data_IF_882661347427
#
_entry.id   IF_882661347427
#
_cell.length_a   1.000
_cell.length_b   1.000
_cell.length_c   1.000
_cell.angle_alpha   90.00
_cell.angle_beta   90.00
_cell.angle_gamma   90.00
#
_symmetry.space_group_name_H-M   'P 1'
#
loop_
_entity.id
_entity.type
_entity.pdbx_description
1 polymer ?
#
# COMPACT_ATOMS: atom_id res chain seq x y z
N UNK A 1 15.88 60.30 -20.61
CA UNK A 1 16.74 60.51 -19.26
C UNK A 1 16.35 58.90 -17.98
N UNK A 2 17.61 58.31 -17.49
CA UNK A 2 17.25 57.23 -16.79
C UNK A 2 17.09 56.11 -18.08
N UNK A 3 18.25 55.41 -17.94
CA UNK A 3 18.08 54.02 -18.78
C UNK A 3 18.18 52.44 -17.88
N UNK A 4 17.44 51.97 -18.68
CA UNK A 4 17.89 50.64 -18.15
C UNK A 4 18.51 49.13 -18.56
N UNK A 5 19.85 49.44 -18.64
CA UNK A 5 20.53 47.94 -18.65
C UNK A 5 20.05 46.69 -18.59
N UNK A 6 19.66 46.67 -19.66
CA UNK A 6 19.62 45.04 -20.39
C UNK A 6 21.42 44.35 -19.92
N UNK A 7 21.18 43.00 -19.14
CA UNK A 7 21.98 41.85 -19.65
C UNK A 7 21.80 40.87 -20.04
N UNK A 8 22.69 40.82 -21.50
CA UNK A 8 22.69 39.32 -22.04
C UNK A 8 23.85 38.60 -21.40
N UNK A 9 23.58 36.93 -21.18
CA UNK A 9 24.25 36.25 -20.75
C UNK A 9 25.00 35.92 -22.13
N UNK A 10 26.35 35.68 -22.63
CA UNK A 10 27.12 35.17 -23.55
C UNK A 10 26.43 33.71 -23.58
N UNK A 11 27.27 33.31 -25.27
CA UNK A 11 26.85 31.89 -25.35
C UNK A 11 27.45 30.83 -25.13
N UNK A 12 27.22 29.56 -24.91
CA UNK A 12 27.98 28.08 -24.43
C UNK A 12 28.68 27.80 -25.25
N UNK A 13 29.95 28.12 -26.10
CA UNK A 13 30.47 27.40 -26.78
C UNK A 13 30.93 25.87 -26.69
N UNK A 14 30.63 25.03 -27.79
CA UNK A 14 31.06 23.48 -28.04
C UNK A 14 32.74 23.55 -27.35
N UNK A 15 33.24 23.11 -26.55
CA UNK A 15 34.82 22.30 -26.84
C UNK A 15 34.93 20.67 -26.82
N UNK A 16 35.65 20.89 -28.06
CA UNK A 16 36.17 19.23 -28.40
C UNK A 16 37.29 19.05 -27.90
N UNK A 17 37.17 18.25 -27.20
CA UNK A 17 38.97 17.77 -26.56
C UNK A 17 39.04 16.19 -26.79
N UNK A 18 39.73 15.50 -27.34
CA UNK A 18 40.51 14.24 -27.64
C UNK A 18 40.73 13.26 -26.36
N UNK A 19 40.27 11.93 -26.89
CA UNK A 19 40.43 11.00 -26.37
C UNK A 19 42.02 10.54 -25.45
N UNK A 20 42.03 10.28 -24.34
CA UNK A 20 42.74 9.46 -23.70
C UNK A 20 42.23 8.25 -22.69
N UNK A 21 42.69 7.18 -23.01
CA UNK A 21 42.76 5.88 -22.52
C UNK A 21 42.95 5.93 -20.87
N UNK A 22 41.34 5.36 -20.64
CA UNK A 22 41.87 4.91 -19.34
C UNK A 22 41.26 3.92 -18.83
N UNK A 23 41.97 2.56 -18.49
CA UNK A 23 41.57 1.20 -18.59
C UNK A 23 39.76 1.10 -17.54
N UNK A 24 39.70 -0.05 -17.97
CA UNK A 24 38.12 0.21 -16.89
C UNK A 24 38.80 -0.84 -15.48
N UNK A 25 38.12 -0.61 -14.71
CA UNK A 25 38.11 -1.18 -13.63
C UNK A 25 35.70 -1.17 -13.57
N UNK A 26 35.73 -2.41 -13.61
CA UNK A 26 34.35 -2.99 -13.62
C UNK A 26 34.20 -3.50 -12.08
N UNK A 27 33.52 -2.07 -10.99
CA UNK A 27 33.48 -2.42 -10.00
C UNK A 27 31.61 -2.44 -9.62
N UNK A 28 31.02 -3.56 -9.63
CA UNK A 28 29.76 -3.49 -9.30
C UNK A 28 29.82 -3.27 -7.92
N UNK A 29 28.18 -2.66 -7.70
CA UNK A 29 28.06 -2.19 -6.36
C UNK A 29 27.78 -3.46 -5.15
N UNK A 30 28.80 -3.69 -4.25
CA UNK A 30 28.50 -5.17 -3.48
C UNK A 30 27.17 -5.02 -2.44
N UNK A 31 26.38 -5.30 -3.22
CA UNK A 31 25.15 -4.98 -2.50
C UNK A 31 24.68 -6.09 -1.34
N UNK A 32 25.71 -7.15 -1.28
CA UNK A 32 25.61 -7.83 -0.08
C UNK A 32 26.20 -6.89 1.70
N UNK A 33 27.30 -5.72 0.78
CA UNK A 33 27.68 -5.40 2.07
C UNK A 33 26.26 -4.07 2.56
N UNK A 34 25.37 -3.43 1.68
CA UNK A 34 24.38 -2.72 1.95
C UNK A 34 23.90 -3.60 3.19
N UNK A 35 23.11 -4.88 2.30
CA UNK A 35 22.30 -6.00 3.22
C UNK A 35 22.78 -6.61 4.61
N UNK A 36 24.42 -6.56 4.96
CA UNK A 36 25.04 -6.71 6.14
C UNK A 36 24.66 -5.83 7.06
N UNK A 37 24.95 -4.62 6.88
CA UNK A 37 24.99 -3.28 7.40
C UNK A 37 23.43 -2.91 7.98
N UNK A 38 22.12 -3.82 7.00
CA UNK A 38 20.95 -3.16 7.84
C UNK A 38 20.95 -4.08 8.61
N UNK A 39 20.89 -5.55 8.56
CA UNK A 39 20.83 -6.48 9.37
C UNK A 39 21.12 -6.57 10.85
N UNK A 40 22.69 -5.87 10.79
CA UNK A 40 23.25 -5.75 11.58
C UNK A 40 22.61 -4.21 12.72
N UNK A 41 22.44 -3.00 11.97
CA UNK A 41 21.67 -2.57 12.25
C UNK A 41 19.86 -2.63 12.90
N UNK A 42 19.57 -3.66 12.11
CA UNK A 42 18.22 -3.86 12.97
C UNK A 42 18.13 -4.95 13.59
N UNK A 43 19.43 -6.11 13.53
CA UNK A 43 19.57 -6.89 14.92
C UNK A 43 20.15 -5.85 16.10
N UNK A 44 21.24 -4.89 16.25
CA UNK A 44 21.45 -3.64 17.19
C UNK A 44 19.74 -3.34 17.68
N UNK A 45 19.15 -2.51 16.56
CA UNK A 45 17.77 -1.74 16.96
C UNK A 45 16.50 -2.50 17.97
N UNK A 46 16.96 -4.07 17.39
CA UNK A 46 16.06 -4.60 17.98
C UNK A 46 16.52 -5.22 19.62
N UNK A 47 17.94 -5.28 19.37
CA UNK A 47 17.96 -5.38 20.96
C UNK A 47 18.24 -4.39 21.93
N UNK A 48 18.75 -3.02 21.44
CA UNK A 48 18.42 -1.89 21.97
C UNK A 48 16.93 -1.90 22.46
N UNK A 49 16.32 -1.66 21.45
CA UNK A 49 14.59 -1.49 21.96
C UNK A 49 14.30 -2.45 22.80
N UNK A 50 14.36 -3.78 22.30
CA UNK A 50 13.67 -5.00 23.40
C UNK A 50 14.86 -5.33 24.65
N UNK A 51 15.90 -5.03 24.65
CA UNK A 51 16.97 -5.39 25.71
C UNK A 51 16.59 -4.73 26.92
N UNK A 52 16.37 -3.83 27.63
CA UNK A 52 15.47 -2.99 28.55
C UNK A 52 14.16 -3.72 28.69
N UNK A 53 13.86 -4.30 28.23
CA UNK A 53 12.31 -5.43 28.08
C UNK A 53 13.04 -6.96 29.01
N UNK A 54 14.09 -7.33 28.43
CA UNK A 54 15.08 -8.60 28.19
C UNK A 54 15.80 -8.11 29.75
N UNK A 55 16.30 -7.55 30.28
CA UNK A 55 16.88 -7.61 31.73
C UNK A 55 15.48 -6.75 32.65
N UNK A 56 14.53 -6.48 32.39
CA UNK A 56 13.07 -6.47 33.28
C UNK A 56 12.21 -7.98 33.15
N UNK A 57 12.88 -8.74 32.33
CA UNK A 57 11.58 -9.91 32.55
C UNK A 57 11.85 -10.78 33.77
N UNK A 58 13.24 -10.83 34.01
CA UNK A 58 13.14 -11.48 35.55
C UNK A 58 12.77 -10.91 36.78
N UNK A 59 12.14 -9.45 36.61
CA UNK A 59 12.11 -8.15 37.56
C UNK A 59 10.42 -9.34 38.04
N UNK A 60 9.46 -8.90 37.18
CA UNK A 60 7.94 -10.17 37.43
C UNK A 60 8.37 -11.44 38.50
N UNK A 61 9.59 -12.23 38.44
CA UNK A 61 9.47 -13.55 38.75
C UNK A 61 10.12 -13.24 40.09
N UNK A 62 10.96 -12.32 39.97
CA UNK A 62 11.13 -11.58 41.60
C UNK A 62 9.99 -11.20 42.40
N UNK A 63 9.45 -10.38 41.85
CA UNK A 63 8.26 -9.33 42.55
C UNK A 63 7.36 -10.69 42.81
N UNK A 64 6.76 -11.55 41.89
CA UNK A 64 5.91 -12.71 42.07
C UNK A 64 6.62 -13.82 43.19
N UNK A 65 8.05 -14.21 43.36
CA UNK A 65 8.54 -14.87 44.66
C UNK A 65 8.64 -14.26 45.76
N UNK A 66 8.78 -12.77 45.99
CA UNK A 66 8.73 -11.87 46.81
C UNK A 66 7.40 -11.49 47.26
N UNK A 67 6.11 -12.11 46.58
CA UNK A 67 4.74 -11.71 46.69
C UNK A 67 4.47 -13.23 47.37
N UNK A 68 5.26 -14.46 47.00
CA UNK A 68 4.45 -15.83 47.42
C UNK A 68 4.82 -15.69 48.96
N UNK A 69 6.14 -15.20 49.59
CA UNK A 69 6.42 -15.39 50.94
C UNK A 69 5.78 -14.00 51.82
N UNK A 70 4.89 -13.47 51.40
CA UNK A 70 4.03 -12.25 52.10
C UNK A 70 3.53 -12.71 53.08
N UNK A 71 4.09 -12.10 54.67
CA UNK A 71 3.14 -13.03 55.52
C UNK A 71 2.21 -11.71 56.31
N UNK A 72 1.11 -12.16 56.78
CA UNK A 72 0.24 -11.28 57.60
C UNK A 72 1.12 -9.99 58.71
N UNK A 73 2.32 -10.33 58.45
CA UNK A 73 2.93 -9.24 59.34
C UNK A 73 3.44 -8.09 58.32
N UNK A 74 4.33 -8.88 57.53
CA UNK A 74 4.52 -7.74 56.38
C UNK A 74 3.59 -6.72 55.79
N UNK A 75 2.83 -7.31 56.21
CA UNK A 75 1.25 -6.15 55.70
C UNK A 75 1.33 -5.55 56.89
N UNK A 76 1.50 -5.32 58.22
CA UNK A 76 2.02 -4.43 58.94
C UNK A 76 3.06 -3.77 59.38
N UNK A 77 3.81 -4.25 58.68
CA UNK A 77 5.37 -3.25 58.66
C UNK A 77 4.95 -2.49 57.18
N UNK A 78 4.55 -3.14 56.62
CA UNK A 78 4.25 -2.28 55.32
C UNK A 78 3.13 -0.80 55.68
N UNK A 79 1.93 -1.48 56.13
CA UNK A 79 1.15 -0.33 56.65
C UNK A 79 2.34 0.68 57.20
N UNK A 80 2.92 0.06 58.53
CA UNK A 80 3.79 1.48 59.52
C UNK A 80 4.40 2.03 58.62
N UNK A 81 4.86 1.54 57.81
CA UNK A 81 6.35 1.97 56.65
C UNK A 81 5.69 3.27 55.96
N UNK A 82 4.38 3.07 55.30
CA UNK A 82 3.36 3.63 54.45
C UNK A 82 3.29 5.38 55.22
N UNK A 83 2.77 4.78 56.66
CA UNK A 83 2.72 6.14 57.52
C UNK A 83 3.79 6.88 57.94
N UNK A 84 4.81 6.30 57.98
CA UNK A 84 6.16 6.74 58.50
C UNK A 84 7.03 7.69 56.84
N UNK A 85 7.02 7.04 56.01
CA UNK A 85 7.24 7.05 55.09
C UNK A 85 6.35 8.16 54.10
N UNK A 86 5.27 9.02 54.41
CA UNK A 86 4.11 9.77 53.68
C UNK A 86 4.66 10.63 52.71
N UNK A 87 5.95 11.12 52.56
CA UNK A 87 6.53 11.98 51.73
C UNK A 87 6.86 10.86 50.39
N UNK A 88 7.28 9.85 50.66
CA UNK A 88 8.18 9.24 49.48
C UNK A 88 6.81 7.94 48.78
N UNK A 89 5.61 8.44 49.10
CA UNK A 89 4.59 7.64 48.95
C UNK A 89 3.97 8.99 47.87
N UNK A 90 3.74 9.72 48.76
CA UNK A 90 3.10 10.85 47.43
C UNK A 90 4.00 11.12 46.09
N UNK A 91 5.24 11.12 46.51
CA UNK A 91 6.58 11.40 45.25
C UNK A 91 6.21 10.37 44.45
N UNK A 92 6.90 9.14 45.31
CA UNK A 92 6.41 7.30 44.18
C UNK A 92 4.57 7.46 43.50
N UNK A 93 3.67 7.48 43.67
CA UNK A 93 2.06 7.73 43.60
C UNK A 93 2.29 8.83 42.80
N UNK A 94 2.74 10.12 42.41
CA UNK A 94 2.73 11.19 41.48
C UNK A 94 3.44 10.59 40.52
N UNK A 95 5.20 10.28 40.65
CA UNK A 95 5.83 9.63 39.59
C UNK A 95 4.87 9.13 38.78
N UNK A 96 4.13 7.40 39.60
CA UNK A 96 3.41 6.62 38.62
C UNK A 96 2.60 7.22 37.73
N UNK A 97 1.73 8.29 38.33
CA UNK A 97 0.66 9.17 37.93
C UNK A 97 1.13 9.71 36.51
N UNK A 98 2.35 10.65 36.68
CA UNK A 98 3.09 11.15 35.87
C UNK A 98 3.45 9.89 34.83
N UNK A 99 4.44 9.06 34.77
CA UNK A 99 4.63 7.64 34.25
C UNK A 99 3.65 7.61 33.03
N UNK A 100 2.70 7.16 33.92
CA UNK A 100 1.09 6.06 33.52
C UNK A 100 0.49 7.63 32.42
N UNK A 101 0.53 8.80 33.38
CA UNK A 101 -0.63 9.34 31.87
C UNK A 101 0.72 10.30 30.72
N UNK A 102 1.89 10.13 30.75
CA UNK A 102 2.75 10.25 29.89
C UNK A 102 2.58 8.89 29.33
N UNK A 103 2.58 7.82 29.35
CA UNK A 103 2.45 6.39 28.44
C UNK A 103 1.08 6.63 28.02
N UNK A 104 -0.07 6.98 28.25
CA UNK A 104 -1.25 7.11 27.76
C UNK A 104 -1.30 8.09 26.78
N UNK A 105 -0.36 9.31 27.21
CA UNK A 105 -0.65 10.38 25.73
C UNK A 105 0.37 9.92 24.54
N UNK A 106 1.30 9.37 24.96
CA UNK A 106 2.64 9.10 24.05
C UNK A 106 2.31 7.46 23.07
N UNK A 107 1.36 6.26 23.69
CA UNK A 107 1.28 5.46 22.97
C UNK A 107 0.52 5.93 21.86
N UNK A 108 0.86 4.82 20.59
CA UNK A 108 0.25 4.96 19.31
C UNK A 108 -0.99 4.30 19.24
N UNK A 109 -2.30 5.49 19.08
CA UNK A 109 -3.46 4.72 18.90
C UNK A 109 -3.49 3.44 18.07
N UNK A 110 -4.20 2.85 18.39
CA UNK A 110 -4.41 1.35 17.49
C UNK A 110 -5.42 1.64 16.38
N UNK A 111 -5.30 1.79 15.28
CA UNK A 111 -5.79 1.51 14.21
C UNK A 111 -6.72 0.27 13.32
N UNK A 112 -8.05 0.47 13.39
CA UNK A 112 -8.97 -0.45 13.22
C UNK A 112 -9.62 -0.61 11.98
N UNK A 113 -9.71 -1.20 10.59
CA UNK A 113 -9.91 -1.55 9.63
C UNK A 113 -11.86 -2.14 10.47
N UNK A 114 -12.68 -1.33 9.89
CA UNK A 114 -13.90 -1.52 10.63
C UNK A 114 -14.56 -2.20 9.15
N UNK A 115 -14.91 -1.94 8.41
CA UNK A 115 -14.98 -2.48 6.95
C UNK A 115 -14.61 -2.07 5.84
N UNK A 116 -15.47 -2.85 4.40
CA UNK A 116 -14.95 -2.33 3.39
C UNK A 116 -15.99 -2.73 2.45
N UNK A 117 -15.85 -2.16 0.95
CA UNK A 117 -17.06 -1.96 0.20
C UNK A 117 -16.49 -2.33 -1.32
N UNK A 118 -16.73 -3.38 -2.32
CA UNK A 118 -16.14 -2.89 -3.57
C UNK A 118 -17.23 -2.21 -4.37
N UNK A 119 -17.19 -1.49 -5.45
CA UNK A 119 -18.16 -1.80 -6.23
C UNK A 119 -18.12 -2.92 -7.42
N UNK A 120 -19.06 -3.13 -7.66
CA UNK A 120 -19.32 -3.97 -8.53
C UNK A 120 -19.85 -3.46 -9.57
N UNK A 121 -19.49 -3.42 -11.11
CA UNK A 121 -20.38 -2.72 -12.00
C UNK A 121 -21.35 -4.07 -12.58
N UNK A 122 -22.37 -3.16 -12.95
CA UNK A 122 -23.44 -4.00 -13.99
C UNK A 122 -23.29 -4.53 -14.86
N UNK A 123 -24.10 -5.27 -15.48
CA UNK A 123 -23.62 -6.89 -16.68
C UNK A 123 -23.89 -6.12 -18.11
N UNK A 124 -24.79 -4.70 -17.94
CA UNK A 124 -24.89 -4.07 -19.00
C UNK A 124 -23.14 -3.71 -19.48
N UNK A 125 -22.09 -3.63 -18.48
CA UNK A 125 -21.14 -3.03 -18.10
C UNK A 125 -19.80 -4.56 -18.52
N UNK A 126 -20.41 -5.63 -17.97
CA UNK A 126 -19.89 -6.82 -18.30
C UNK A 126 -19.20 -6.71 -19.85
N UNK A 127 -17.46 -6.52 -19.82
CA UNK A 127 -16.75 -7.28 -21.05
C UNK A 127 -16.37 -9.06 -21.03
N UNK A 128 -16.62 -9.59 -21.92
CA UNK A 128 -16.19 -11.05 -22.28
C UNK A 128 -15.09 -10.64 -23.24
N UNK A 129 -14.24 -11.94 -22.94
CA UNK A 129 -13.36 -11.73 -23.65
C UNK A 129 -13.83 -11.63 -25.46
N UNK A 130 -14.60 -12.74 -25.73
CA UNK A 130 -15.21 -12.80 -27.26
C UNK A 130 -15.63 -11.33 -27.17
N UNK A 131 -16.45 -10.36 -26.77
CA UNK A 131 -17.18 -8.89 -26.58
C UNK A 131 -15.79 -7.85 -26.48
N UNK A 132 -15.07 -8.25 -25.97
CA UNK A 132 -13.48 -7.23 -25.97
C UNK A 132 -13.03 -7.38 -27.59
N UNK A 133 -12.86 -8.63 -28.23
CA UNK A 133 -12.22 -8.76 -29.67
C UNK A 133 -13.21 -8.61 -30.50
N UNK A 134 -14.33 -8.29 -30.20
CA UNK A 134 -15.33 -7.68 -31.35
C UNK A 134 -15.48 -6.28 -31.06
N UNK A 135 -15.27 -5.89 -30.20
CA UNK A 135 -15.20 -4.16 -30.23
C UNK A 135 -14.00 -3.95 -30.44
N UNK A 136 -12.57 -4.50 -30.81
CA UNK A 136 -11.09 -4.53 -31.09
C UNK A 136 -11.09 -4.33 -32.83
N UNK A 137 -11.98 -5.41 -33.32
CA UNK A 137 -11.99 -5.58 -34.52
C UNK A 137 -13.01 -4.87 -35.49
N UNK A 138 -13.48 -4.00 -34.72
CA UNK A 138 -14.99 -3.25 -35.28
C UNK A 138 -14.95 -1.85 -35.14
N UNK A 139 -13.67 -1.56 -34.00
CA UNK A 139 -12.64 -0.13 -34.10
C UNK A 139 -11.73 0.45 -35.69
N UNK A 140 -11.58 -0.93 -36.14
CA UNK A 140 -10.42 -0.78 -37.20
C UNK A 140 -9.19 -0.39 -37.41
N UNK A 141 -9.00 0.32 -35.93
CA UNK A 141 -7.71 1.15 -36.15
C UNK A 141 -6.43 0.31 -35.64
N UNK A 142 -6.83 -1.06 -35.20
CA UNK A 142 -5.58 -1.94 -35.08
C UNK A 142 -4.87 -3.00 -36.14
N UNK A 143 -3.84 -2.84 -36.25
CA UNK A 143 -2.95 -3.91 -37.25
C UNK A 143 -4.01 -4.99 -37.23
N UNK A 144 -4.07 -6.53 -38.03
CA UNK A 144 -4.05 -7.55 -37.86
C UNK A 144 -3.24 -7.80 -36.75
N UNK A 145 -1.87 -7.48 -36.74
CA UNK A 145 -0.67 -8.40 -36.00
C UNK A 145 -0.73 -7.89 -34.22
N UNK A 146 -1.44 -6.42 -33.80
CA UNK A 146 -1.69 -6.41 -33.08
C UNK A 146 -3.19 -6.34 -32.52
N UNK A 147 -3.92 -6.79 -33.34
CA UNK A 147 -5.16 -7.48 -33.04
C UNK A 147 -5.26 -8.86 -32.20
N UNK A 148 -4.11 -9.81 -33.05
CA UNK A 148 -3.58 -10.87 -32.92
C UNK A 148 -3.07 -10.86 -31.52
N UNK A 149 -1.89 -9.91 -31.43
CA UNK A 149 -0.95 -9.66 -29.86
C UNK A 149 -2.83 -9.51 -28.56
N UNK A 150 -3.30 -8.75 -28.76
CA UNK A 150 -4.49 -8.01 -27.94
C UNK A 150 -5.03 -9.86 -27.54
N UNK A 151 -5.33 -10.07 -28.48
CA UNK A 151 -6.11 -11.89 -28.41
C UNK A 151 -5.04 -12.86 -27.28
N UNK A 152 -3.79 -13.01 -27.80
CA UNK A 152 -3.27 -13.36 -27.34
C UNK A 152 -2.70 -13.43 -25.46
N UNK A 153 -2.68 -11.84 -25.19
CA UNK A 153 -3.17 -11.47 -24.25
C UNK A 153 -4.19 -11.27 -23.64
N UNK A 154 -5.54 -11.67 -23.79
CA UNK A 154 -6.22 -11.89 -23.41
C UNK A 154 -6.67 -13.53 -22.88
N UNK A 155 -6.46 -14.23 -23.97
CA UNK A 155 -5.92 -15.54 -22.93
C UNK A 155 -5.48 -16.38 -22.84
N UNK A 156 -4.31 -14.97 -22.01
CA UNK A 156 -3.27 -15.75 -21.13
C UNK A 156 -2.92 -14.82 -19.56
N UNK A 157 -4.12 -13.62 -19.71
CA UNK A 157 -3.73 -12.64 -18.65
C UNK A 157 -4.27 -13.45 -17.57
N UNK A 158 -5.13 -14.59 -17.10
CA UNK A 158 -5.88 -14.89 -16.06
C UNK A 158 -7.57 -14.13 -16.35
N UNK A 159 -7.80 -13.10 -16.56
CA UNK A 159 -8.83 -12.81 -16.44
C UNK A 159 -9.86 -13.10 -17.30
N UNK A 160 -10.84 -13.36 -16.45
CA UNK A 160 -12.30 -14.07 -17.06
C UNK A 160 -13.47 -13.92 -17.59
N UNK A 161 -14.33 -13.90 -18.02
CA UNK A 161 -15.43 -13.46 -18.70
C UNK A 161 -16.25 -12.31 -17.52
N UNK A 162 -16.20 -12.63 -16.69
CA UNK A 162 -16.90 -11.56 -15.87
C UNK A 162 -15.92 -10.50 -15.18
N UNK A 163 -15.49 -9.89 -16.48
CA UNK A 163 -14.99 -8.78 -16.37
C UNK A 163 -15.59 -7.04 -16.71
N UNK A 164 -14.90 -6.03 -16.11
CA UNK A 164 -16.00 -4.82 -16.82
C UNK A 164 -15.17 -3.47 -17.51
N UNK A 165 -16.20 -3.27 -17.91
CA UNK A 165 -15.41 -1.34 -18.55
C UNK A 165 -15.98 -1.18 -18.63
N UNK A 166 -15.39 0.38 -18.52
CA UNK A 166 -16.56 1.88 -19.02
C UNK A 166 -17.24 1.55 -20.40
N UNK A 167 -18.54 2.14 -20.44
CA UNK A 167 -19.50 2.21 -21.18
C UNK A 167 -18.81 3.09 -22.68
N UNK A 168 -18.17 4.13 -22.50
CA UNK A 168 -17.07 5.05 -23.39
C UNK A 168 -16.05 4.37 -24.19
N UNK A 169 -16.02 3.43 -23.41
CA UNK A 169 -14.88 1.95 -24.34
C UNK A 169 -15.74 1.14 -24.76
N UNK A 170 -16.53 0.62 -24.45
CA UNK A 170 -17.52 -0.69 -25.00
C UNK A 170 -18.79 -0.37 -26.40
N UNK A 171 -18.92 1.61 -26.20
CA UNK A 171 -19.41 1.92 -27.93
C UNK A 171 -18.80 1.92 -28.51
N UNK A 172 -19.26 1.37 -30.07
CA UNK A 172 -19.21 1.38 -31.19
C UNK A 172 -19.50 2.67 -31.67
N UNK A 173 -18.97 4.08 -32.37
CA UNK A 173 -17.75 4.01 -32.11
C UNK A 173 -17.02 4.52 -30.33
N UNK A 174 -16.20 4.28 -29.79
CA UNK A 174 -16.16 4.64 -28.34
C UNK A 174 -16.02 6.19 -28.68
N UNK A 175 -16.97 6.84 -27.39
CA UNK A 175 -16.87 8.07 -26.59
C UNK A 175 -16.25 8.56 -25.98
N UNK A 176 -14.77 8.26 -25.59
CA UNK A 176 -14.19 8.73 -24.34
C UNK A 176 -14.37 10.59 -23.80
N UNK A 177 -14.75 10.59 -23.17
CA UNK A 177 -15.08 12.38 -22.92
C UNK A 177 -15.33 12.65 -21.43
N UNK A 178 -14.54 13.65 -20.54
CA UNK A 178 -14.59 14.23 -19.53
C UNK A 178 -16.06 14.01 -18.86
N UNK A 179 -17.08 14.29 -19.35
CA UNK A 179 -18.57 13.67 -18.60
C UNK A 179 -18.59 12.42 -18.56
N UNK A 180 -18.15 11.55 -19.63
CA UNK A 180 -18.21 10.37 -19.21
C UNK A 180 -17.11 9.71 -18.25
N UNK A 181 -16.03 10.07 -18.10
CA UNK A 181 -15.07 9.97 -17.56
C UNK A 181 -15.42 10.50 -15.77
N UNK A 182 -16.19 11.27 -15.89
CA UNK A 182 -16.89 11.72 -14.15
C UNK A 182 -17.67 10.82 -14.37
N UNK A 183 -18.88 10.48 -14.89
CA UNK A 183 -19.94 9.33 -15.14
C UNK A 183 -19.04 8.05 -14.18
N UNK A 184 -18.09 7.33 -14.86
CA UNK A 184 -17.54 6.11 -14.40
C UNK A 184 -16.50 6.42 -12.84
N UNK A 185 -16.51 8.01 -12.57
CA UNK A 185 -15.74 8.27 -11.49
C UNK A 185 -17.11 8.45 -10.19
N UNK A 186 -17.91 8.92 -10.88
CA UNK A 186 -18.80 9.28 -9.63
C UNK A 186 -19.93 7.42 -9.45
N UNK A 187 -20.21 7.00 -10.62
CA UNK A 187 -20.75 5.68 -10.42
C UNK A 187 -19.56 4.68 -9.38
N UNK A 188 -18.46 4.35 -9.69
CA UNK A 188 -17.41 3.57 -8.97
C UNK A 188 -17.01 4.27 -7.01
N UNK A 189 -17.42 5.45 -7.38
CA UNK A 189 -17.08 6.20 -5.56
C UNK A 189 -18.32 5.76 -5.24
N UNK A 190 -19.05 6.36 -5.51
CA UNK A 190 -20.67 6.17 -4.60
C UNK A 190 -21.20 5.18 -4.87
N UNK A 191 -21.15 4.23 -5.78
CA UNK A 191 -21.66 2.68 -5.40
C UNK A 191 -20.79 1.75 -4.61
N UNK A 192 -19.49 2.37 -4.01
CA UNK A 192 -18.42 1.89 -2.95
C UNK A 192 -18.61 2.49 -1.85
N UNK A 193 -18.85 3.81 -1.30
CA UNK A 193 -19.83 4.53 -0.50
C UNK A 193 -20.85 4.35 -0.50
N UNK A 194 -21.49 4.10 -0.57
CA UNK A 194 -23.14 3.64 -0.61
C UNK A 194 -23.63 2.46 0.37
N UNK A 195 -22.72 1.09 -0.32
CA UNK A 195 -22.83 0.16 0.25
C UNK A 195 -22.04 -0.03 1.44
N UNK A 196 -20.77 0.44 1.53
CA UNK A 196 -19.73 1.03 2.86
C UNK A 196 -20.67 1.53 3.78
N UNK A 197 -21.60 2.82 3.76
CA UNK A 197 -22.68 3.41 4.98
C UNK A 197 -23.94 2.51 5.18
N UNK A 198 -24.35 1.73 4.32
CA UNK A 198 -25.13 1.49 4.22
C UNK A 198 -24.86 -0.06 5.71
N UNK A 199 -23.78 -0.82 4.89
CA UNK A 199 -23.27 -1.81 5.83
C UNK A 199 -22.41 -1.80 7.54
N UNK A 200 -21.87 -0.21 7.45
CA UNK A 200 -21.68 0.03 8.69
C UNK A 200 -22.24 1.05 9.31
N UNK A 201 -23.23 1.57 8.92
CA UNK A 201 -24.47 2.47 9.48
C UNK A 201 -23.77 3.69 9.78
N UNK A 202 -22.61 4.32 9.43
CA UNK A 202 -21.98 5.30 9.46
C UNK A 202 -22.09 6.09 8.85
N UNK A 203 -22.56 6.90 9.46
CA UNK A 203 -22.96 8.71 8.69
C UNK A 203 -22.17 9.09 8.15
N UNK A 204 -22.18 10.09 6.85
CA UNK A 204 -21.15 10.51 6.74
C UNK A 204 -20.56 12.13 7.24
N UNK A 205 -21.59 12.33 7.84
CA UNK A 205 -21.31 13.67 8.47
C UNK A 205 -20.24 12.97 9.77
N UNK A 206 -20.51 11.86 9.98
CA UNK A 206 -19.24 11.61 11.53
C UNK A 206 -17.37 11.02 10.76
N UNK A 207 -17.71 11.20 9.29
CA UNK A 207 -16.36 11.10 8.56
C UNK A 207 -15.51 12.03 8.44
N UNK A 208 -14.08 12.11 9.62
CA UNK A 208 -13.24 13.26 9.58
C UNK A 208 -11.82 13.27 8.77
N UNK A 209 -11.92 11.83 7.93
CA UNK A 209 -10.49 12.04 6.75
C UNK A 209 -11.50 11.51 6.09
N UNK A 210 -10.94 12.02 4.41
CA UNK A 210 -11.52 11.61 3.40
C UNK A 210 -9.73 11.22 2.63
N UNK A 211 -9.50 10.05 1.80
CA UNK A 211 -8.32 9.61 1.31
C UNK A 211 -8.76 9.28 -0.13
N UNK A 212 -8.95 9.78 -1.11
CA UNK A 212 -9.38 9.36 -2.52
C UNK A 212 -8.37 9.43 -3.37
N UNK A 213 -8.28 8.26 -4.01
CA UNK A 213 -6.75 7.72 -5.18
C UNK A 213 -7.22 7.43 -6.39
N UNK A 214 -6.67 7.61 -7.37
CA UNK A 214 -6.88 7.63 -9.08
C UNK A 214 -5.82 8.17 -9.82
N UNK A 215 -5.02 7.50 -10.83
CA UNK A 215 -4.23 7.72 -11.08
C UNK A 215 -4.18 8.41 -12.25
N UNK A 216 -5.26 7.93 -12.89
CA UNK A 216 -5.08 8.66 -14.66
C UNK A 216 -6.02 9.40 -15.00
N UNK A 217 -6.99 10.09 -13.74
CA UNK A 217 -8.17 10.63 -13.82
C UNK A 217 -7.80 12.06 -12.70
N UNK A 218 -7.64 12.95 -12.77
CA UNK A 218 -7.31 13.94 -12.01
C UNK A 218 -8.07 15.45 -12.01
N UNK A 219 -9.06 15.29 -12.20
CA UNK A 219 -10.13 16.82 -12.44
C UNK A 219 -10.18 17.80 -11.88
N UNK A 220 -10.69 19.07 -12.12
CA UNK A 220 -10.72 20.07 -11.20
C UNK A 220 -12.31 20.66 -11.12
N UNK A 221 -13.12 20.57 -10.41
CA UNK A 221 -12.52 19.73 -8.72
C UNK A 221 -12.28 18.47 -8.76
N UNK A 222 -11.67 18.29 -7.75
CA UNK A 222 -10.93 17.22 -7.42
C UNK A 222 -12.27 16.16 -7.03
N UNK A 223 -11.67 14.58 -7.16
CA UNK A 223 -12.56 13.57 -7.09
C UNK A 223 -13.22 13.67 -5.46
N UNK A 224 -12.16 14.12 -4.52
CA UNK A 224 -12.75 13.96 -3.06
C UNK A 224 -13.81 14.94 -2.85
N UNK A 225 -13.34 16.14 -3.29
CA UNK A 225 -14.17 17.31 -3.20
C UNK A 225 -15.80 16.95 -3.89
N UNK A 226 -15.88 16.35 -4.81
CA UNK A 226 -17.09 15.70 -5.30
C UNK A 226 -17.85 14.81 -4.48
N UNK A 227 -16.87 13.71 -3.88
CA UNK A 227 -17.24 12.85 -2.35
C UNK A 227 -18.11 14.14 -1.33
N UNK A 228 -17.05 15.03 -1.29
CA UNK A 228 -17.72 15.68 -0.12
C UNK A 228 -18.92 16.43 -0.74
N UNK A 229 -19.17 16.85 -1.60
CA UNK A 229 -20.29 17.65 -2.03
C UNK A 229 -21.19 17.05 -2.12
N UNK A 230 -20.94 15.51 -3.08
CA UNK A 230 -22.53 14.75 -2.57
C UNK A 230 -22.83 14.22 -1.71
N UNK A 231 -21.96 13.61 -0.62
CA UNK A 231 -22.44 13.47 0.79
C UNK A 231 -22.98 14.32 1.88
N UNK A 232 -22.45 15.69 1.33
CA UNK A 232 -22.31 16.74 2.28
C UNK A 232 -21.75 16.37 3.62
N UNK A 233 -20.43 16.30 3.33
CA UNK A 233 -19.40 15.79 4.47
C UNK A 233 -19.62 17.09 5.42
N UNK A 234 -18.84 16.82 6.95
CA UNK A 234 -18.40 17.94 7.69
C UNK A 234 -17.54 18.94 7.19
N UNK A 235 -17.79 20.14 7.36
CA UNK A 235 -16.73 21.31 7.42
C UNK A 235 -15.75 21.57 7.32
N UNK A 236 -15.26 20.17 8.70
CA UNK A 236 -13.92 20.75 8.91
C UNK A 236 -13.62 18.92 8.49
N UNK A 237 -13.55 18.69 7.78
CA UNK A 237 -13.29 17.12 7.02
C UNK A 237 -12.04 17.45 6.67
N UNK A 238 -10.85 16.37 6.68
CA UNK A 238 -9.37 16.66 6.37
C UNK A 238 -9.50 15.51 5.31
N UNK A 239 -9.05 16.21 3.38
CA UNK A 239 -9.70 15.45 2.53
C UNK A 239 -7.92 15.60 1.68
N UNK A 240 -7.59 14.69 1.21
CA UNK A 240 -6.56 14.08 0.20
C UNK A 240 -7.25 13.86 -1.44
N UNK A 241 -6.30 13.94 -1.98
CA UNK A 241 -7.07 13.39 -3.49
C UNK A 241 -5.29 12.90 -3.68
N UNK A 242 -5.33 12.09 -4.07
CA UNK A 242 -4.03 11.34 -4.38
C UNK A 242 -3.78 10.57 -5.62
N UNK A 243 -3.23 11.12 -6.75
CA UNK A 243 -2.60 10.87 -8.28
C UNK A 243 -1.53 10.27 -8.52
N UNK A 244 -1.11 9.59 -9.93
CA UNK A 244 0.01 9.41 -10.21
C UNK A 244 1.14 8.06 -9.55
N UNK A 245 0.20 7.67 -8.82
CA UNK A 245 0.67 6.20 -7.88
C UNK A 245 0.55 4.73 -8.46
N UNK A 246 0.13 4.82 -9.81
CA UNK A 246 -0.51 3.01 -9.95
C UNK A 246 -1.36 2.46 -8.82
N UNK A 247 -0.91 1.39 -9.64
CA UNK A 247 -1.94 0.00 -8.40
C UNK A 247 -1.29 -0.02 -7.03
N UNK A 248 -0.28 0.58 -6.66
CA UNK A 248 0.16 0.66 -5.19
C UNK A 248 -0.71 1.47 -4.40
N UNK A 249 -1.42 2.65 -4.90
CA UNK A 249 -2.01 3.80 -4.15
C UNK A 249 -3.01 3.72 -3.43
N UNK A 250 -4.02 2.40 -3.42
CA UNK A 250 -4.33 2.02 -2.14
C UNK A 250 -3.62 1.83 -0.62
N UNK A 251 -2.52 1.23 -0.85
CA UNK A 251 -1.94 0.89 0.31
C UNK A 251 -1.11 2.10 0.77
N UNK A 252 -1.07 3.24 -0.04
CA UNK A 252 0.13 3.91 0.23
C UNK A 252 -1.37 5.31 0.94
N UNK A 253 -2.81 4.91 0.75
CA UNK A 253 -3.76 5.45 1.30
C UNK A 253 -4.22 5.31 2.73
N UNK A 254 -3.65 3.71 2.82
CA UNK A 254 -3.74 3.43 4.58
C UNK A 254 -2.73 3.78 5.21
N UNK A 255 -1.52 3.63 4.40
CA UNK A 255 -0.75 4.53 5.33
C UNK A 255 -0.27 5.82 5.75
N UNK A 256 -0.95 6.67 4.64
CA UNK A 256 -1.24 8.42 5.20
C UNK A 256 -2.36 8.30 5.62
N UNK A 257 -4.11 7.30 6.01
CA UNK A 257 -4.71 7.36 6.42
C UNK A 257 -4.74 6.70 8.17
N UNK A 258 -3.62 5.96 8.23
CA UNK A 258 -3.36 4.83 9.43
C UNK A 258 -2.34 6.84 10.46
N UNK A 259 -1.51 7.37 9.50
CA UNK A 259 -0.77 8.44 10.08
C UNK A 259 -1.59 9.48 10.73
N UNK A 260 -2.56 10.04 9.41
CA UNK A 260 -3.56 11.36 10.07
C UNK A 260 -4.55 10.38 11.41
N UNK A 261 -4.80 9.36 11.55
CA UNK A 261 -5.64 8.93 12.98
C UNK A 261 -4.53 8.80 13.79
N UNK A 262 -3.06 9.36 13.77
CA UNK A 262 -2.58 9.15 14.94
C UNK A 262 -2.42 10.93 15.09
N UNK A 263 -2.84 11.82 14.42
CA UNK A 263 -3.08 13.46 14.58
C UNK A 263 -4.32 13.14 15.37
N UNK A 264 -5.28 12.99 14.68
CA UNK A 264 -6.68 13.38 14.49
C UNK A 264 -7.65 12.34 15.27
N UNK A 265 -7.69 12.35 16.75
CA UNK A 265 -8.02 11.56 17.76
C UNK A 265 -9.66 11.10 17.47
N UNK A 266 -10.16 9.63 17.93
CA UNK A 266 -11.24 9.38 17.94
C UNK A 266 -12.54 9.36 16.58
N UNK A 267 -11.74 9.50 15.38
CA UNK A 267 -12.17 9.87 14.07
C UNK A 267 -12.68 8.63 12.73
N UNK A 268 -13.17 8.79 12.35
CA UNK A 268 -13.11 8.12 11.03
C UNK A 268 -12.59 8.41 9.63
N UNK A 269 -11.84 7.29 9.10
CA UNK A 269 -11.27 7.68 7.92
C UNK A 269 -11.53 6.81 7.24
N UNK A 270 -12.03 7.66 5.65
CA UNK A 270 -12.44 6.99 4.63
C UNK A 270 -11.53 6.59 3.52
N UNK A 271 -11.33 5.65 3.00
CA UNK A 271 -10.14 5.92 1.62
C UNK A 271 -11.25 4.98 0.93
N UNK A 272 -10.86 5.68 -0.27
CA UNK A 272 -11.80 5.53 -1.71
C UNK A 272 -10.28 5.14 -2.70
N UNK A 273 -10.29 3.91 -3.60
CA UNK A 273 -9.32 3.37 -4.28
C UNK A 273 -10.33 3.07 -5.56
N UNK A 274 -9.47 3.80 -6.83
CA UNK A 274 -10.13 3.45 -7.43
C UNK A 274 -9.48 3.54 -8.87
N UNK A 275 -9.68 3.65 -10.44
CA UNK A 275 -9.21 3.87 -11.35
C UNK A 275 -10.09 4.03 -12.20
N UNK A 276 -9.72 5.07 -12.87
CA UNK A 276 -10.69 5.80 -14.25
C UNK A 276 -9.76 5.39 -15.59
N UNK A 277 -10.46 4.72 -16.48
CA UNK A 277 -10.20 3.98 -17.64
C UNK A 277 -10.72 4.36 -18.97
N UNK A 278 -11.53 5.19 -18.69
CA UNK A 278 -12.19 6.03 -19.83
C UNK A 278 -11.75 6.46 -20.77
N UNK A 279 -10.98 7.80 -20.60
CA UNK A 279 -10.12 8.69 -21.10
C UNK A 279 -8.70 8.24 -21.56
N UNK A 280 -8.08 6.94 -20.73
CA UNK A 280 -6.74 6.17 -21.08
C UNK A 280 -6.93 4.93 -22.20
N UNK A 281 -8.15 4.78 -22.40
CA UNK A 281 -7.68 4.01 -23.43
C UNK A 281 -6.97 4.00 -24.75
N UNK A 282 -6.21 3.37 -25.35
CA UNK A 282 -5.13 3.44 -26.28
C UNK A 282 -5.59 3.36 -27.32
N UNK A 283 -5.61 4.09 -28.37
CA UNK A 283 -5.91 3.86 -29.69
C UNK A 283 -4.64 3.88 -30.89
N UNK A 284 -3.48 3.33 -30.43
CA UNK A 284 -2.01 3.08 -31.07
C UNK A 284 -1.62 1.94 -31.69
N UNK A 285 -0.68 1.97 -31.96
CA UNK A 285 -0.45 0.48 -31.90
C UNK A 285 0.87 0.10 -32.04
N UNK A 286 1.46 0.32 -30.99
CA UNK A 286 2.56 0.50 -29.57
C UNK A 286 1.90 -1.21 -29.13
N UNK A 287 3.08 -1.82 -29.43
CA UNK A 287 2.39 -3.51 -28.16
C UNK A 287 2.92 -3.10 -26.90
N UNK A 288 3.63 -2.17 -26.26
CA UNK A 288 3.64 -1.85 -24.81
C UNK A 288 2.67 -1.44 -24.17
N UNK A 289 1.82 -0.28 -25.06
CA UNK A 289 0.62 0.02 -24.45
C UNK A 289 -0.47 -0.44 -24.50
N UNK A 290 -0.47 -1.41 -25.42
CA UNK A 290 -1.37 -2.22 -25.75
C UNK A 290 -1.77 -3.25 -24.76
N UNK A 291 -1.14 -3.56 -23.84
CA UNK A 291 -0.96 -4.51 -23.07
C UNK A 291 -2.21 -3.82 -21.73
N UNK A 292 -2.02 -2.70 -21.47
CA UNK A 292 -2.79 -1.92 -20.21
C UNK A 292 -4.46 -2.04 -20.86
N UNK A 293 -4.62 -1.93 -22.10
CA UNK A 293 -6.47 -2.45 -22.80
C UNK A 293 -6.92 -3.46 -22.45
N UNK A 294 -5.79 -4.48 -22.79
CA UNK A 294 -5.82 -5.85 -22.23
C UNK A 294 -5.99 -6.20 -21.03
N UNK A 295 -5.65 -5.80 -19.67
CA UNK A 295 -5.27 -5.72 -18.64
C UNK A 295 -6.54 -4.86 -17.51
N UNK A 296 -6.63 -3.62 -18.07
CA UNK A 296 -7.21 -2.44 -16.88
C UNK A 296 -8.39 -3.13 -17.21
N UNK A 297 -9.23 -3.05 -15.78
CA UNK A 297 -10.87 -3.14 -15.78
C UNK A 297 -11.53 -2.23 -15.05
N UNK A 298 -12.72 -1.94 -15.03
CA UNK A 298 -13.53 -0.75 -13.66
C UNK A 298 -13.40 -1.39 -12.58
N UNK A 299 -13.26 -0.63 -11.37
CA UNK A 299 -13.42 -1.38 -9.89
C UNK A 299 -13.11 -0.77 -9.48
N UNK A 300 -13.51 -0.69 -7.81
CA UNK A 300 -13.11 0.23 -6.90
C UNK A 300 -13.64 -0.11 -5.53
N UNK A 301 -12.89 0.32 -4.68
CA UNK A 301 -12.77 0.22 -2.97
C UNK A 301 -13.28 1.28 -2.12
N UNK A 302 -14.16 1.08 -1.25
CA UNK A 302 -14.10 1.82 -0.06
C UNK A 302 -14.09 1.36 0.97
N UNK A 303 -12.82 1.95 2.09
CA UNK A 303 -12.13 1.25 3.05
C UNK A 303 -12.47 2.16 4.29
N UNK A 304 -13.22 2.05 5.03
CA UNK A 304 -13.54 2.40 6.30
C UNK A 304 -12.58 2.15 7.76
N UNK A 305 -11.50 3.19 8.10
CA UNK A 305 -10.58 2.62 9.06
C UNK A 305 -11.27 3.99 10.28
N UNK A 306 -10.74 3.45 11.49
CA UNK A 306 -11.01 4.17 12.61
C UNK A 306 -10.08 3.77 14.06
N UNK A 307 -9.93 4.82 14.43
CA UNK A 307 -8.79 4.62 15.69
C UNK A 307 -9.57 4.71 17.18
N UNK A 308 -11.13 5.19 17.24
CA UNK A 308 -12.09 4.82 18.55
C UNK A 308 -11.84 3.76 19.11
N UNK A 309 -11.92 4.13 20.16
CA UNK A 309 -12.08 2.87 21.53
C UNK A 309 -12.96 2.05 20.93
N UNK A 310 -14.63 2.58 20.63
CA UNK A 310 -15.27 2.00 20.59
C UNK A 310 -16.02 1.09 19.01
N UNK A 311 -14.67 1.31 18.48
CA UNK A 311 -15.24 0.82 17.02
C UNK A 311 -14.36 -0.68 17.05
N UNK A 312 -13.64 -0.96 18.30
CA UNK A 312 -12.22 -1.92 18.01
C UNK A 312 -13.34 -3.27 18.48
N UNK A 313 -14.40 -3.56 18.98
CA UNK A 313 -15.30 -4.90 18.88
C UNK A 313 -16.03 -5.20 17.64
N UNK A 314 -16.62 -3.97 17.06
CA UNK A 314 -17.08 -4.35 15.62
C UNK A 314 -16.21 -4.09 14.14
N UNK A 315 -14.80 -4.07 14.62
CA UNK A 315 -13.80 -4.02 13.58
C UNK A 315 -13.34 -5.18 12.77
N UNK A 316 -13.57 -5.60 11.64
CA UNK A 316 -12.79 -6.95 11.09
C UNK A 316 -11.32 -7.25 11.55
N UNK A 317 -10.29 -5.92 11.42
CA UNK A 317 -8.78 -6.36 11.42
C UNK A 317 -8.75 -4.72 11.92
N UNK A 318 -6.98 -5.48 12.90
CA UNK A 318 -6.45 -4.34 13.68
C UNK A 318 -5.12 -4.10 12.48
N UNK A 319 -4.95 -2.97 11.74
CA UNK A 319 -3.75 -2.69 11.35
C UNK A 319 -2.66 -2.71 12.20
N UNK A 320 -1.33 -2.82 12.19
CA UNK A 320 -0.77 -3.82 13.10
C UNK A 320 0.81 -3.22 12.73
N UNK A 321 1.15 -3.23 11.10
CA UNK A 321 2.61 -2.74 10.15
C UNK A 321 2.01 -2.46 9.30
N UNK A 322 2.68 -1.70 8.90
CA UNK A 322 2.91 -0.61 7.44
C UNK A 322 4.52 -1.00 6.98
N UNK A 323 4.79 -1.14 5.89
CA UNK A 323 5.97 -0.80 5.04
C UNK A 323 5.79 -0.55 4.17
N UNK A 324 6.55 0.97 3.54
CA UNK A 324 7.13 1.05 2.40
C UNK A 324 8.70 0.77 2.06
N UNK A 325 8.46 0.42 0.49
CA UNK A 325 9.79 0.69 -0.30
C UNK A 325 9.37 1.32 -1.26
N UNK A 326 10.38 2.15 -1.47
CA UNK A 326 10.57 3.45 -2.84
C UNK A 326 11.64 2.95 -3.23
N UNK A 327 11.53 2.74 -4.35
CA UNK A 327 12.72 2.50 -5.55
C UNK A 327 12.77 3.69 -7.00
N UNK A 328 11.73 4.64 -6.77
CA UNK A 328 12.20 5.45 -7.53
C UNK A 328 13.32 6.57 -8.41
N UNK A 329 14.43 6.32 -7.18
CA UNK A 329 15.38 6.48 -7.39
C UNK A 329 16.19 5.88 -8.53
N UNK A 330 15.99 4.88 -8.94
CA UNK A 330 16.51 3.85 -9.76
C UNK A 330 16.17 3.85 -11.29
N UNK A 331 16.52 4.76 -12.29
CA UNK A 331 15.91 4.48 -13.92
C UNK A 331 15.49 3.49 -14.37
N UNK A 332 16.05 1.83 -13.87
CA UNK A 332 15.26 0.90 -14.78
C UNK A 332 13.72 1.39 -13.60
N UNK A 333 13.73 1.09 -12.68
CA UNK A 333 12.46 0.95 -11.92
C UNK A 333 11.34 2.28 -12.13
N UNK A 334 12.08 3.93 -12.36
CA UNK A 334 11.65 4.61 -12.53
C UNK A 334 10.76 4.71 -13.94
N UNK A 335 11.39 4.36 -14.68
CA UNK A 335 10.97 4.18 -16.22
C UNK A 335 10.19 2.70 -16.74
N UNK A 336 9.44 1.99 -15.31
CA UNK A 336 9.36 0.58 -15.73
C UNK A 336 7.63 1.14 -16.33
N UNK A 337 7.02 1.64 -15.76
CA UNK A 337 5.42 2.38 -16.02
C UNK A 337 5.54 3.95 -16.27
N UNK A 338 4.98 4.64 -17.47
CA UNK A 338 5.50 5.94 -18.01
C UNK A 338 3.68 6.25 -19.12
N UNK A 339 3.49 7.23 -18.45
CA UNK A 339 2.34 7.39 -19.54
C UNK A 339 3.19 8.49 -20.43
N UNK A 340 2.95 8.23 -21.48
CA UNK A 340 3.85 9.13 -22.49
C UNK A 340 3.20 8.98 -23.76
N UNK A 341 3.02 9.65 -24.94
CA UNK A 341 2.58 9.73 -26.35
C UNK A 341 3.56 8.86 -26.89
N UNK A 342 2.61 8.05 -27.94
CA UNK A 342 3.34 7.23 -28.68
C UNK A 342 4.10 8.06 -30.04
N UNK A 343 4.96 7.94 -31.02
CA UNK A 343 5.56 8.34 -32.48
C UNK A 343 3.97 8.94 -33.23
N UNK A 344 2.74 8.44 -33.34
CA UNK A 344 1.58 9.33 -33.85
C UNK A 344 1.04 10.37 -32.94
N UNK A 345 1.53 10.93 -31.59
CA UNK A 345 0.59 11.72 -30.79
C UNK A 345 -0.37 10.85 -30.05
N UNK A 346 -0.31 9.83 -29.70
CA UNK A 346 -1.46 9.24 -29.00
C UNK A 346 -1.00 8.69 -27.60
N UNK A 347 -1.93 9.38 -26.75
CA UNK A 347 -1.16 8.76 -25.44
C UNK A 347 -1.57 7.55 -24.91
N UNK A 348 -0.57 7.08 -24.38
CA UNK A 348 -0.43 5.36 -23.63
C UNK A 348 0.05 5.44 -22.21
N UNK A 349 -0.22 4.05 -21.63
CA UNK A 349 0.64 4.07 -20.45
C UNK A 349 1.36 2.54 -21.19
N UNK A 350 2.67 2.88 -21.04
CA UNK A 350 3.72 2.25 -21.13
C UNK A 350 4.29 1.11 -20.53
N UNK A 351 4.79 0.10 -20.32
CA UNK A 351 4.92 -1.34 -19.88
C UNK A 351 6.52 -1.51 -20.29
N UNK A 352 7.19 -0.98 -19.31
CA UNK A 352 8.79 -1.81 -19.58
C UNK A 352 8.47 -3.47 -19.98
N UNK A 353 9.58 -3.92 -20.32
CA UNK A 353 10.06 -5.47 -20.36
C UNK A 353 10.14 -6.21 -18.86
N UNK A 354 11.32 -4.96 -17.97
CA UNK A 354 11.92 -5.09 -16.96
C UNK A 354 10.89 -4.71 -15.54
N UNK A 355 9.56 -4.62 -16.04
CA UNK A 355 8.62 -4.25 -14.47
C UNK A 355 8.62 -5.60 -13.96
N UNK A 356 8.08 -7.05 -14.41
CA UNK A 356 8.21 -7.92 -13.55
C UNK A 356 9.80 -7.85 -12.68
N UNK A 357 10.85 -8.11 -13.34
CA UNK A 357 12.29 -8.06 -13.10
C UNK A 357 12.30 -7.08 -11.34
N UNK A 358 11.68 -5.77 -11.91
CA UNK A 358 12.12 -4.65 -11.26
C UNK A 358 11.18 -4.79 -9.84
N UNK A 359 9.54 -5.21 -10.17
CA UNK A 359 8.49 -5.63 -9.06
C UNK A 359 9.23 -6.58 -8.48
N UNK A 360 9.70 -8.11 -8.59
CA UNK A 360 10.22 -8.89 -7.69
C UNK A 360 11.50 -8.55 -6.78
N UNK A 361 11.86 -7.78 -7.59
CA UNK A 361 13.58 -7.06 -6.29
C UNK A 361 12.53 -6.06 -4.85
N UNK A 362 11.81 -5.47 -5.92
CA UNK A 362 11.06 -4.55 -4.78
C UNK A 362 10.61 -5.24 -3.95
N UNK A 363 9.90 -6.57 -4.15
CA UNK A 363 8.90 -7.14 -3.10
C UNK A 363 10.08 -7.67 -2.45
N UNK A 364 10.78 -8.71 -3.00
CA UNK A 364 12.25 -8.93 -1.86
C UNK A 364 12.42 -8.42 -0.97
N UNK A 365 13.04 -6.77 -1.11
CA UNK A 365 13.26 -5.72 -0.59
C UNK A 365 12.07 -5.78 0.85
N UNK A 366 11.04 -5.44 0.18
CA UNK A 366 9.79 -5.45 1.29
C UNK A 366 9.47 -6.83 2.12
N UNK A 367 9.17 -7.54 1.46
CA UNK A 367 9.80 -8.70 2.58
C UNK A 367 10.76 -8.93 3.63
N UNK A 368 11.44 -8.89 3.45
CA UNK A 368 12.77 -8.71 3.94
C UNK A 368 12.52 -7.89 5.13
N UNK A 369 12.17 -7.05 5.23
CA UNK A 369 11.62 -5.66 5.75
C UNK A 369 10.80 -6.11 6.70
N UNK A 370 9.45 -6.34 6.58
CA UNK A 370 8.07 -6.58 6.85
C UNK A 370 8.47 -7.82 7.76
N UNK A 371 9.24 -8.76 7.60
CA UNK A 371 9.28 -10.26 8.06
C UNK A 371 9.62 -10.14 9.22
N UNK A 372 10.85 -9.70 9.95
CA UNK A 372 11.00 -9.52 11.33
C UNK A 372 10.11 -8.87 12.11
N UNK A 373 8.89 -8.31 11.65
CA UNK A 373 7.74 -7.26 12.23
C UNK A 373 6.85 -8.00 12.45
N UNK A 374 6.30 -9.08 11.60
CA UNK A 374 5.38 -10.17 11.60
C UNK A 374 5.53 -11.31 11.99
N UNK A 375 6.46 -11.70 11.71
CA UNK A 375 7.16 -13.15 12.29
C UNK A 375 6.79 -13.55 13.46
N UNK A 376 7.07 -14.77 14.22
CA UNK A 376 6.84 -15.70 15.38
C UNK A 376 8.45 -15.26 16.01
N UNK A 377 9.28 -15.24 17.23
CA UNK A 377 9.94 -15.24 17.56
C UNK A 377 10.90 -16.83 16.87
N UNK A 378 10.23 -17.60 16.96
CA UNK A 378 10.71 -19.33 16.70
C UNK A 378 11.22 -19.51 15.17
N UNK A 379 10.16 -18.74 14.33
CA UNK A 379 10.48 -18.45 12.89
C UNK A 379 11.68 -18.08 12.49
N UNK A 380 12.01 -16.66 13.13
CA UNK A 380 12.97 -15.56 13.22
C UNK A 380 14.49 -16.60 13.87
N UNK A 381 14.28 -17.14 14.85
CA UNK A 381 15.36 -18.45 15.13
C UNK A 381 15.39 -19.36 14.10
N UNK A 382 14.66 -19.61 13.71
CA UNK A 382 14.79 -21.25 12.38
C UNK A 382 15.68 -19.98 11.45
N UNK A 383 14.27 -18.89 10.60
CA UNK A 383 15.63 -18.01 9.55
C UNK A 383 16.63 -18.35 9.85
N UNK A 384 17.41 -17.95 11.14
CA UNK A 384 18.56 -16.88 11.82
C UNK A 384 19.76 -18.36 11.46
N UNK A 385 18.92 -19.37 12.30
CA UNK A 385 19.73 -21.02 12.59
C UNK A 385 20.14 -21.12 10.95
N UNK A 386 19.44 -20.97 9.75
CA UNK A 386 19.74 -21.03 8.97
C UNK A 386 20.34 -20.64 7.97
N UNK A 387 20.61 -18.73 8.02
CA UNK A 387 20.98 -18.29 7.63
C UNK A 387 22.44 -18.70 8.17
N UNK A 388 23.00 -18.82 9.48
CA UNK A 388 24.44 -19.18 10.05
C UNK A 388 25.05 -20.67 9.51
N UNK A 389 23.77 -21.40 9.30
CA UNK A 389 23.97 -22.83 8.93
C UNK A 389 24.76 -23.25 7.28
N UNK A 390 24.03 -22.26 6.53
CA UNK A 390 24.55 -21.40 5.26
C UNK A 390 25.68 -20.93 5.46
N UNK A 391 26.39 -19.80 6.27
CA UNK A 391 27.25 -19.19 6.46
C UNK A 391 28.61 -20.00 6.29
N UNK A 392 28.24 -20.12 7.65
CA UNK A 392 29.35 -21.40 8.29
C UNK A 392 29.53 -22.58 7.75
N UNK A 393 28.87 -23.42 7.29
CA UNK A 393 29.00 -24.88 7.01
C UNK A 393 29.38 -24.96 5.29
N UNK A 394 29.63 -24.11 4.48
CA UNK A 394 29.55 -24.39 3.12
C UNK A 394 28.58 -25.49 2.37
N UNK A 395 27.67 -25.61 2.88
CA UNK A 395 27.34 -26.79 2.65
C UNK A 395 25.91 -26.15 1.90
N UNK A 396 26.47 -26.89 -0.09
CA UNK A 396 24.97 -26.93 -1.04
C UNK A 396 23.91 -27.79 -0.01
N UNK A 397 23.24 -27.00 0.26
CA UNK A 397 22.06 -28.15 1.00
C UNK A 397 21.27 -27.45 -0.43
N UNK A 398 20.63 -28.81 -1.50
CA UNK A 398 19.82 -28.51 -2.49
C UNK A 398 19.45 -27.17 -2.98
N UNK A 399 19.99 -26.91 -4.48
CA UNK A 399 19.28 -25.78 -4.82
C UNK A 399 17.43 -25.98 -4.76
N UNK A 400 16.59 -25.31 -3.48
CA UNK A 400 15.74 -24.95 -3.42
C UNK A 400 15.64 -23.70 -4.15
N UNK A 401 14.59 -23.88 -5.36
CA UNK A 401 13.66 -22.63 -5.93
C UNK A 401 14.02 -21.14 -5.29
N UNK A 402 14.49 -20.04 -5.91
CA UNK A 402 13.98 -18.74 -5.14
C UNK A 402 12.94 -18.20 -4.77
N UNK A 403 11.95 -19.25 -5.34
CA UNK A 403 10.22 -19.34 -5.05
C UNK A 403 10.50 -19.86 -3.42
N UNK A 404 11.28 -20.22 -2.73
CA UNK A 404 11.54 -20.77 -2.08
C UNK A 404 11.74 -20.12 -0.28
N UNK A 405 12.21 -18.55 -0.92
CA UNK A 405 12.79 -17.82 0.03
C UNK A 405 11.55 -16.89 0.43
N UNK A 406 10.47 -17.21 0.21
CA UNK A 406 9.00 -17.43 0.27
C UNK A 406 8.52 -17.65 1.56
N UNK A 407 8.79 -17.72 2.91
CA UNK A 407 8.09 -18.36 4.16
C UNK A 407 6.91 -19.06 3.77
N UNK A 408 6.56 -20.36 4.28
CA UNK A 408 5.47 -21.32 3.78
C UNK A 408 4.19 -20.48 3.85
N UNK A 409 4.00 -19.71 4.46
CA UNK A 409 2.12 -18.88 4.84
C UNK A 409 2.44 -17.74 3.79
N UNK A 410 3.25 -17.50 2.79
CA UNK A 410 3.16 -16.07 1.89
C UNK A 410 2.96 -17.35 0.74
N UNK A 411 3.75 -18.13 0.43
CA UNK A 411 3.19 -19.44 -0.56
C UNK A 411 1.89 -19.24 -0.71
N UNK A 412 1.10 -19.75 0.33
CA UNK A 412 0.17 -19.97 0.36
C UNK A 412 -1.23 -19.14 0.04
N UNK A 413 -1.23 -17.89 0.42
CA UNK A 413 -1.24 -16.66 -0.02
C UNK A 413 -1.50 -16.59 -1.50
N UNK A 414 -0.37 -16.88 -2.26
CA UNK A 414 -0.14 -16.78 -3.69
C UNK A 414 -0.60 -17.69 -4.41
N UNK A 415 -1.14 -19.15 -3.61
CA UNK A 415 -1.55 -20.44 -4.09
C UNK A 415 -3.46 -20.12 -4.52
N UNK A 416 -3.70 -19.69 -3.03
CA UNK A 416 -4.97 -19.12 -2.27
C UNK A 416 -5.86 -18.13 -3.55
N UNK A 417 -5.23 -17.58 -3.59
CA UNK A 417 -6.02 -16.09 -4.77
C UNK A 417 -6.18 -16.82 -6.21
N UNK A 418 -6.23 -17.95 -6.28
CA UNK A 418 -6.19 -19.08 -7.59
C UNK A 418 -7.16 -19.68 -7.40
N UNK A 419 -7.71 -19.59 -6.17
CA UNK A 419 -8.79 -21.06 -6.09
C UNK A 419 -9.11 -21.08 -4.62
N UNK A 420 -10.55 -20.11 -4.83
CA UNK A 420 -11.38 -19.77 -4.09
C UNK A 420 -12.38 -19.75 -4.91
N UNK A 421 -13.50 -20.36 -5.22
CA UNK A 421 -14.43 -20.49 -6.13
C UNK A 421 -15.87 -20.09 -4.97
N UNK A 422 -16.37 -18.61 -5.21
CA UNK A 422 -17.51 -18.38 -4.28
C UNK A 422 -18.50 -19.08 -4.32
N UNK A 423 -18.75 -20.01 -3.22
CA UNK A 423 -19.66 -20.65 -3.62
C UNK A 423 -20.68 -19.66 -2.73
N UNK A 424 -21.85 -19.56 -3.79
CA UNK A 424 -22.85 -18.85 -3.54
C UNK A 424 -24.05 -19.36 -3.00
N UNK A 425 -23.97 -19.22 -1.73
CA UNK A 425 -25.30 -19.55 -0.64
C UNK A 425 -26.52 -19.49 -1.11
N UNK A 426 -26.97 -20.16 -1.72
CA UNK A 426 -28.54 -20.47 -2.35
C UNK A 426 -29.08 -20.75 -0.91
N UNK A 427 -29.79 -19.50 -0.55
CA UNK A 427 -31.15 -19.60 0.34
C UNK A 427 -32.01 -20.93 0.02
N UNK A 428 -32.53 -21.70 0.76
CA UNK A 428 -34.31 -22.13 0.38
C UNK A 428 -34.28 -22.64 1.87
N UNK A 429 -35.57 -22.40 1.80
CA UNK A 429 -36.27 -22.77 3.26
C UNK A 429 -36.18 -21.81 4.53
#
# INVERSE_FOLDING_TARGET
MAEARTEQAPPLQRQTTTTTTAAAASGMPDFKQSVKLKYVKLGYHHLITHGAYLLLVPLPGLVAAHLSTFTLRDLADLWQSLQYNLVSVVVCSTLLVIAATAYVLTRPRPVYLVDFACYKPDEERKCSRARFMNCTESLGTFTPANSEFQRKIIERSGLGDDTYLPEAVLNIPPNPSMANARKEAEMVMFGALDELFAKTGVRPKDIGILVVNCSLFNPTPSLSAMVINYYKLRGNIVSYNLGGMGCSAGLISIDLAKDLLQSHPNTYAVIISMENITLNWYFGNNRSMLVSNCLFRMGGAAILLSNRGSARRRSKYQLVHTVRTHKGADDRCFGCVTQREDEDGKVGVSLSKDLMAVAGDALKTNITTLGPLVLPMSEQLLFFATLVARRVLKRKVLSFDVCSEIPAWARSELKDGSSKRVESGRLKG
#
